data_IF_920936301593
#
_entry.id   IF_920936301593
#
_cell.length_a   1.000
_cell.length_b   1.000
_cell.length_c   1.000
_cell.angle_alpha   90.00
_cell.angle_beta   90.00
_cell.angle_gamma   90.00
#
_symmetry.space_group_name_H-M   'P 1'
#
loop_
_entity.id
_entity.type
_entity.pdbx_description
1 polymer ?
#
# COMPACT_ATOMS: atom_id res chain seq x y z
N UNK A 1 2.13 -16.89 -3.04
CA UNK A 1 2.93 -17.07 -1.78
C UNK A 1 4.36 -17.15 -2.20
N UNK A 2 4.91 -16.26 -1.90
CA UNK A 2 6.77 -16.39 -2.57
C UNK A 2 7.51 -16.84 -1.72
N UNK A 3 8.76 -17.18 -2.66
CA UNK A 3 9.32 -18.67 -2.24
C UNK A 3 10.83 -18.19 -1.84
N UNK A 4 11.44 -16.45 -2.44
CA UNK A 4 12.45 -16.16 -2.40
C UNK A 4 12.25 -14.89 -1.87
N UNK A 5 12.65 -14.20 -1.05
CA UNK A 5 12.91 -12.39 -0.69
C UNK A 5 13.44 -11.94 -1.70
N UNK A 6 14.20 -12.41 -2.75
CA UNK A 6 14.44 -11.29 -3.79
C UNK A 6 13.13 -11.27 -5.25
N UNK A 7 12.15 -12.61 -4.93
CA UNK A 7 11.15 -11.78 -5.92
C UNK A 7 10.57 -11.14 -5.10
N UNK A 8 10.30 -11.34 -3.91
CA UNK A 8 9.34 -10.35 -2.97
C UNK A 8 9.48 -9.00 -3.05
N UNK A 9 11.20 -8.72 -2.62
CA UNK A 9 11.42 -7.18 -2.41
C UNK A 9 11.48 -6.77 -3.78
N UNK A 10 11.66 -7.72 -5.06
CA UNK A 10 11.07 -6.44 -6.45
C UNK A 10 10.07 -6.48 -6.60
N UNK A 11 9.01 -7.63 -6.15
CA UNK A 11 8.00 -6.82 -6.18
C UNK A 11 7.48 -5.87 -5.24
N UNK A 12 7.70 -5.72 -4.50
CA UNK A 12 7.41 -4.56 -3.08
C UNK A 12 8.34 -3.35 -3.51
N UNK A 13 9.45 -3.38 -4.07
CA UNK A 13 9.84 -1.73 -4.73
C UNK A 13 8.89 -1.63 -5.73
N UNK A 14 8.49 -2.60 -6.80
CA UNK A 14 7.44 -1.69 -7.66
C UNK A 14 6.16 -0.71 -7.18
N UNK A 15 5.45 -1.95 -6.42
CA UNK A 15 4.45 -1.67 -5.47
C UNK A 15 4.20 -0.33 -4.54
N UNK A 16 5.21 -0.52 -3.34
CA UNK A 16 5.65 0.80 -3.34
C UNK A 16 5.92 2.06 -4.10
N UNK A 17 7.00 1.88 -4.85
CA UNK A 17 6.83 2.86 -5.65
C UNK A 17 5.25 3.50 -6.49
N UNK A 18 4.74 2.22 -6.98
CA UNK A 18 3.22 2.92 -7.05
C UNK A 18 2.33 3.56 -6.65
N UNK A 19 2.17 3.04 -5.41
CA UNK A 19 1.46 3.77 -3.62
C UNK A 19 2.13 4.71 -3.27
N UNK A 20 3.56 4.81 -3.58
CA UNK A 20 3.65 6.21 -3.74
C UNK A 20 3.35 7.62 -4.58
N UNK A 21 3.67 7.37 -5.53
CA UNK A 21 2.79 8.18 -6.40
C UNK A 21 1.17 8.30 -6.55
N UNK A 22 0.84 7.49 -5.62
CA UNK A 22 -0.27 7.42 -5.26
C UNK A 22 -0.71 8.69 -4.27
N UNK A 23 0.22 8.29 -3.31
CA UNK A 23 -0.37 8.93 -2.45
C UNK A 23 0.20 10.92 -2.67
N UNK A 24 1.20 10.78 -3.38
CA UNK A 24 2.30 12.24 -3.30
C UNK A 24 0.54 12.78 -4.58
N UNK A 25 -0.26 12.60 -5.00
CA UNK A 25 -1.28 13.25 -5.52
C UNK A 25 -2.48 13.41 -4.50
N UNK A 26 -2.53 12.95 -3.41
CA UNK A 26 -3.81 13.25 -2.40
C UNK A 26 -3.45 14.59 -2.16
N UNK A 27 -4.18 15.58 -1.07
CA UNK A 27 -4.16 16.81 -0.89
C UNK A 27 -5.05 16.83 0.39
N UNK A 28 -4.55 17.65 1.20
CA UNK A 28 -5.31 17.63 2.60
C UNK A 28 -7.12 17.48 2.37
N UNK A 29 -7.24 18.11 1.73
CA UNK A 29 -8.88 18.49 1.19
C UNK A 29 -9.55 17.05 0.96
N UNK A 30 -8.74 16.33 -0.01
CA UNK A 30 -9.49 14.97 -0.84
C UNK A 30 -9.46 14.12 0.49
N UNK A 31 -8.81 14.01 1.55
CA UNK A 31 -8.51 12.83 2.45
C UNK A 31 -9.99 13.15 3.16
N UNK A 32 -11.08 13.60 3.15
CA UNK A 32 -12.47 13.92 3.35
C UNK A 32 -13.27 13.06 2.49
N UNK A 33 -12.74 12.62 1.13
CA UNK A 33 -13.39 12.08 0.07
C UNK A 33 -14.12 10.57 0.64
N UNK A 34 -15.28 10.54 0.63
CA UNK A 34 -16.15 9.60 0.54
C UNK A 34 -16.85 9.17 -0.68
N UNK A 35 -17.37 7.31 -0.40
CA UNK A 35 -18.37 6.83 -1.78
C UNK A 35 -19.41 7.17 -1.20
N UNK A 36 -19.62 7.04 -0.08
CA UNK A 36 -20.94 7.28 0.90
C UNK A 36 -20.50 8.09 2.34
N UNK A 37 -21.93 8.04 2.45
CA UNK A 37 -22.06 8.94 3.76
C UNK A 37 -21.58 7.91 5.61
N UNK A 38 -21.26 6.59 4.96
CA UNK A 38 -21.30 5.65 5.98
C UNK A 38 -19.95 4.83 5.96
N UNK A 39 -19.39 5.02 4.79
CA UNK A 39 -18.03 4.43 4.50
C UNK A 39 -17.18 5.39 4.85
N UNK A 40 -15.81 4.18 4.77
CA UNK A 40 -14.20 5.06 5.02
C UNK A 40 -14.22 6.03 4.16
N UNK A 41 -13.30 7.54 4.43
CA UNK A 41 -12.71 7.83 3.36
C UNK A 41 -11.69 7.75 2.81
N UNK A 42 -10.79 8.66 1.76
CA UNK A 42 -9.62 8.33 1.01
C UNK A 42 -8.94 8.31 2.01
N UNK A 43 -8.80 9.54 3.04
CA UNK A 43 -7.89 9.35 4.10
C UNK A 43 -7.55 8.75 5.34
N UNK A 44 -8.60 7.72 5.29
CA UNK A 44 -8.78 6.63 6.18
C UNK A 44 -8.29 4.98 5.81
N UNK A 45 -8.20 5.28 3.87
CA UNK A 45 -8.21 4.30 3.21
C UNK A 45 -6.51 4.51 2.82
N UNK A 46 -5.75 5.53 2.83
CA UNK A 46 -4.43 6.17 2.80
C UNK A 46 -3.68 5.57 4.21
N UNK A 47 -4.41 5.97 5.10
CA UNK A 47 -4.06 5.69 6.53
C UNK A 47 -3.76 4.21 6.76
N UNK A 48 -4.93 3.03 6.52
CA UNK A 48 -5.17 1.73 6.54
C UNK A 48 -3.77 1.06 5.79
N UNK A 49 -3.30 1.96 4.53
CA UNK A 49 -2.48 0.35 4.33
C UNK A 49 -1.46 1.18 5.02
N UNK A 50 -1.18 1.97 5.37
CA UNK A 50 0.41 2.58 6.62
C UNK A 50 0.46 1.99 7.50
N UNK A 51 -0.59 1.62 8.26
CA UNK A 51 -1.34 0.84 9.58
C UNK A 51 -1.00 -0.85 9.45
N UNK A 52 -1.63 -1.43 8.29
CA UNK A 52 -1.38 -2.49 7.88
C UNK A 52 -0.12 -3.34 7.50
N UNK A 53 0.75 -2.11 6.94
CA UNK A 53 2.30 -2.33 6.55
C UNK A 53 3.18 -2.48 7.80
N UNK A 54 2.95 -1.96 8.80
CA UNK A 54 3.72 -2.52 10.39
C UNK A 54 2.53 -3.53 11.03
N UNK A 55 1.65 -3.18 10.96
CA UNK A 55 0.91 -4.61 11.94
C UNK A 55 1.05 -5.85 11.47
N UNK A 56 0.47 -5.95 10.14
CA UNK A 56 0.48 -7.41 9.94
C UNK A 56 2.08 -7.93 9.61
N UNK A 57 3.06 -7.28 9.36
CA UNK A 57 4.50 -7.80 9.41
C UNK A 57 4.90 -8.05 10.78
N UNK A 58 4.55 -7.75 11.46
CA UNK A 58 5.16 -7.60 12.87
C UNK A 58 4.46 -8.79 13.89
N UNK A 59 3.20 -9.24 13.24
CA UNK A 59 2.45 -10.43 13.77
C UNK A 59 3.55 -11.45 13.91
N UNK A 60 4.66 -11.67 12.53
CA UNK A 60 5.53 -13.08 12.36
C UNK A 60 7.01 -12.74 13.32
N UNK A 61 6.91 -11.86 14.21
CA UNK A 61 7.76 -11.43 15.18
C UNK A 61 9.23 -10.66 14.22
N UNK A 62 9.13 -9.75 13.37
CA UNK A 62 9.76 -9.32 12.67
C UNK A 62 9.54 -7.46 13.18
N UNK A 63 10.70 -6.84 13.66
CA UNK A 63 10.61 -5.95 14.17
C UNK A 63 11.11 -4.66 13.14
N UNK A 64 10.33 -3.79 13.05
CA UNK A 64 10.74 -2.59 12.01
C UNK A 64 10.41 -0.95 13.05
N UNK A 65 10.57 -0.19 12.05
CA UNK A 65 9.79 1.29 12.53
C UNK A 65 8.48 1.14 12.04
N UNK A 66 7.36 1.67 12.65
CA UNK A 66 5.89 1.70 11.60
C UNK A 66 4.86 2.49 13.04
N UNK A 67 3.86 2.87 12.78
CA UNK A 67 3.11 3.30 13.24
C UNK A 67 2.46 2.22 13.76
N UNK A 68 1.53 2.13 15.12
CA UNK A 68 1.08 1.20 15.66
C UNK A 68 -0.32 0.77 15.47
N UNK A 69 -1.36 0.29 15.48
CA UNK A 69 -2.69 -0.09 15.06
C UNK A 69 -3.50 0.51 15.57
N UNK A 70 -3.24 2.24 16.27
CA UNK A 70 -4.91 2.64 17.28
C UNK A 70 -3.98 4.30 16.99
N UNK A 71 -3.15 4.33 15.86
CA UNK A 71 -3.16 5.71 15.90
C UNK A 71 -4.06 6.66 14.76
N UNK A 72 -4.61 7.91 15.32
CA UNK A 72 -5.44 8.24 14.36
C UNK A 72 -4.97 8.46 12.69
N UNK A 73 -5.55 8.92 12.37
CA UNK A 73 -5.55 9.21 10.77
C UNK A 73 -4.62 10.74 10.71
N UNK A 74 -3.52 10.86 10.21
CA UNK A 74 -2.97 12.30 10.29
C UNK A 74 -3.81 13.05 9.32
N UNK A 75 -4.11 14.40 9.91
CA UNK A 75 -4.91 15.26 9.00
C UNK A 75 -4.24 15.88 7.51
N UNK A 76 -3.16 15.94 7.65
CA UNK A 76 -2.05 16.00 6.21
C UNK A 76 -1.84 14.90 5.22
N UNK A 77 -2.03 15.16 4.47
CA UNK A 77 -1.84 14.37 3.14
C UNK A 77 -0.03 13.65 3.46
N UNK A 78 -0.05 14.89 3.15
CA UNK A 78 2.00 14.85 3.25
C UNK A 78 2.42 13.69 4.64
N UNK A 79 2.33 13.59 5.45
CA UNK A 79 2.54 13.30 6.86
C UNK A 79 2.02 11.45 7.00
N UNK A 80 0.63 10.99 5.96
CA UNK A 80 0.67 10.08 5.40
C UNK A 80 1.74 9.57 4.54
N UNK A 81 2.28 9.87 3.57
CA UNK A 81 3.31 9.74 2.44
C UNK A 81 4.30 9.54 3.26
N UNK A 82 5.13 10.60 3.74
CA UNK A 82 5.98 10.41 4.73
C UNK A 82 6.28 9.29 5.69
N UNK A 83 5.56 9.07 6.02
CA UNK A 83 4.77 8.09 7.58
C UNK A 83 5.33 6.59 5.98
N UNK A 84 4.23 6.50 5.44
CA UNK A 84 4.55 5.21 4.24
C UNK A 84 5.68 5.25 3.83
N UNK A 85 6.18 5.94 3.68
CA UNK A 85 7.67 6.58 3.04
C UNK A 85 8.72 5.88 3.72
N UNK A 86 8.61 5.95 5.19
CA UNK A 86 9.57 5.37 5.77
C UNK A 86 9.19 4.08 6.09
N UNK A 87 7.78 3.73 6.80
CA UNK A 87 7.82 2.42 6.92
C UNK A 87 7.80 1.26 5.98
N UNK A 88 7.43 1.61 4.26
CA UNK A 88 7.86 0.88 3.56
C UNK A 88 9.17 0.27 3.38
N UNK A 89 10.13 1.21 3.27
CA UNK A 89 11.53 1.02 3.68
C UNK A 89 12.42 0.44 4.77
N UNK A 90 11.85 0.57 5.82
CA UNK A 90 12.08 -0.18 7.32
C UNK A 90 11.95 -1.53 7.36
N UNK A 91 10.53 -1.63 6.53
CA UNK A 91 9.91 -2.76 6.54
C UNK A 91 10.80 -3.83 5.54
N UNK A 92 11.55 -3.17 4.18
CA UNK A 92 12.30 -3.82 3.34
C UNK A 92 12.97 -4.07 3.84
N UNK A 93 14.11 -3.51 4.81
CA UNK A 93 15.25 -3.30 4.64
C UNK A 93 15.52 -4.70 6.06
N UNK A 94 14.26 -4.57 7.03
CA UNK A 94 14.32 -5.54 8.14
C UNK A 94 13.96 -6.82 7.30
N UNK A 95 13.24 -7.21 6.04
CA UNK A 95 13.31 -7.98 5.65
C UNK A 95 14.48 -8.76 4.82
N UNK A 96 15.37 -8.02 4.22
CA UNK A 96 16.51 -8.12 3.57
C UNK A 96 17.81 -8.10 4.48
N UNK A 97 17.62 -7.59 5.66
CA UNK A 97 18.61 -7.57 6.48
C UNK A 97 18.52 -9.07 7.22
N UNK A 98 17.06 -9.25 8.01
CA UNK A 98 17.18 -10.67 9.12
C UNK A 98 16.83 -11.69 8.29
N UNK A 99 15.85 -11.78 7.31
CA UNK A 99 15.21 -12.90 6.68
C UNK A 99 16.33 -13.96 6.09
N UNK A 100 15.57 -15.12 5.67
CA UNK A 100 16.54 -16.05 4.34
C UNK A 100 15.40 -16.25 4.12
N UNK A 101 15.15 -17.37 2.76
CA UNK A 101 14.35 -17.73 2.05
C UNK A 101 13.27 -18.85 2.89
N UNK A 102 14.15 -19.49 3.78
CA UNK A 102 13.65 -20.50 4.91
C UNK A 102 12.79 -20.02 5.47
N UNK A 103 13.06 -18.69 5.96
CA UNK A 103 11.97 -17.86 6.88
C UNK A 103 10.37 -17.96 6.20
N UNK A 104 10.37 -17.96 4.87
CA UNK A 104 9.24 -17.60 4.42
C UNK A 104 8.29 -19.07 4.51
N UNK A 105 8.75 -19.91 5.32
CA UNK A 105 7.97 -21.35 5.55
C UNK A 105 7.46 -21.38 6.58
N UNK A 106 8.28 -20.22 7.35
CA UNK A 106 7.69 -20.12 9.19
C UNK A 106 6.53 -19.72 9.37
N UNK A 107 6.04 -20.97 10.11
CA UNK A 107 4.13 -20.37 10.26
C UNK A 107 4.28 -19.59 10.87
N UNK A 108 3.54 -18.36 11.27
CA UNK A 108 3.06 -17.40 12.16
C UNK A 108 1.60 -17.34 12.46
N UNK A 109 1.36 -16.87 13.89
CA UNK A 109 -0.34 -16.57 13.95
C UNK A 109 -0.73 -15.18 13.12
N UNK A 110 -1.58 -14.89 12.43
CA UNK A 110 -2.48 -14.17 11.53
C UNK A 110 -3.87 -14.55 12.29
N UNK A 111 -4.06 -13.97 12.66
CA UNK A 111 -5.53 -13.09 13.15
C UNK A 111 -5.96 -15.02 13.87
N UNK A 112 -5.53 -15.83 14.61
CA UNK A 112 -6.06 -17.32 15.25
C UNK A 112 -5.65 -18.21 14.06
N UNK A 113 -5.35 -18.00 12.84
CA UNK A 113 -4.89 -18.84 11.53
C UNK A 113 -3.28 -18.95 11.70
N UNK A 114 -2.93 -20.42 11.06
CA UNK A 114 -1.82 -20.01 10.78
C UNK A 114 -1.30 -20.24 9.40
N UNK A 115 -0.41 -19.26 9.36
CA UNK A 115 0.02 -18.81 7.56
C UNK A 115 1.69 -19.28 7.66
N UNK A 116 2.21 -19.90 6.33
CA UNK A 116 3.55 -19.17 6.19
C UNK A 116 4.06 -17.72 5.83
N UNK A 117 4.94 -17.64 6.34
CA UNK A 117 5.20 -15.76 5.73
C UNK A 117 5.09 -15.64 4.80
N UNK A 118 5.91 -16.73 3.81
CA UNK A 118 5.66 -16.54 2.30
C UNK A 118 4.61 -15.87 1.86
N UNK A 119 3.31 -16.45 2.01
CA UNK A 119 1.47 -16.52 2.19
C UNK A 119 1.74 -14.34 2.80
N UNK A 120 1.94 -14.59 3.63
CA UNK A 120 1.47 -13.45 4.54
C UNK A 120 1.99 -12.04 3.78
N UNK A 121 3.21 -12.17 3.28
CA UNK A 121 4.47 -11.61 1.95
C UNK A 121 3.37 -11.47 1.02
N UNK A 122 2.59 -12.09 0.55
CA UNK A 122 1.63 -12.83 -0.93
C UNK A 122 0.10 -11.43 -0.79
N UNK A 123 -0.12 -11.70 0.95
CA UNK A 123 -1.66 -11.07 1.10
C UNK A 123 -0.99 -9.51 1.21
N UNK A 124 -0.29 -9.34 1.64
CA UNK A 124 -0.04 -7.75 2.35
C UNK A 124 0.15 -6.94 1.07
N UNK A 125 0.76 -7.83 -0.25
CA UNK A 125 1.22 -7.23 -1.16
C UNK A 125 -0.55 -6.83 -1.87
N UNK A 126 -1.19 -8.07 -2.06
CA UNK A 126 -2.50 -7.94 -2.62
C UNK A 126 -3.53 -7.00 -1.99
N UNK A 127 -3.66 -6.79 -0.67
CA UNK A 127 -4.07 -6.02 0.47
C UNK A 127 -3.68 -4.63 -0.24
N UNK A 128 -2.61 -4.21 -0.48
CA UNK A 128 -1.82 -2.90 -0.96
C UNK A 128 -2.41 -2.94 -2.26
N UNK A 129 -2.26 -3.13 -3.32
CA UNK A 129 -2.64 -3.15 -4.68
C UNK A 129 -4.93 -3.09 -4.51
N UNK A 130 -4.96 -3.94 -3.88
CA UNK A 130 -6.72 -3.82 -3.75
C UNK A 130 -7.03 -2.46 -2.89
N UNK A 131 -6.56 -1.75 -1.86
CA UNK A 131 -7.24 -0.72 -1.37
C UNK A 131 -6.51 0.53 -2.24
N UNK A 132 -5.38 0.51 -2.63
CA UNK A 132 -4.44 1.23 -3.99
C UNK A 132 -5.56 1.69 -4.95
N UNK A 133 -6.01 1.02 -5.60
CA UNK A 133 -7.19 0.48 -6.46
C UNK A 133 -8.51 1.51 -6.14
N UNK A 134 -9.13 0.90 -4.87
CA UNK A 134 -10.03 1.40 -4.28
C UNK A 134 -10.21 2.95 -4.15
N UNK A 135 -8.68 3.30 -3.93
CA UNK A 135 -8.13 4.99 -3.81
C UNK A 135 -8.61 5.48 -5.23
N UNK A 136 -7.66 5.11 -6.29
CA UNK A 136 -8.33 5.90 -7.09
C UNK A 136 -9.71 6.21 -8.09
N UNK A 137 -10.63 5.55 -7.27
CA UNK A 137 -11.72 6.00 -7.43
C UNK A 137 -12.27 6.78 -6.54
N UNK A 138 -11.89 7.38 -5.57
CA UNK A 138 -12.17 8.26 -4.12
C UNK A 138 -11.28 9.45 -4.94
N UNK A 139 -9.93 9.03 -5.46
CA UNK A 139 -9.36 10.39 -6.07
C UNK A 139 -10.24 10.99 -7.05
N UNK A 140 -10.78 10.12 -8.22
CA UNK A 140 -11.24 10.73 -9.09
C UNK A 140 -12.66 11.45 -8.87
N UNK A 141 -13.13 10.95 -7.95
CA UNK A 141 -14.39 11.47 -7.13
C UNK A 141 -14.15 12.73 -6.43
N UNK A 142 -12.65 13.24 -5.76
CA UNK A 142 -12.03 14.19 -5.37
C UNK A 142 -11.62 15.35 -6.35
N UNK A 143 -11.55 15.24 -7.96
CA UNK A 143 -11.31 15.33 -8.85
C UNK A 143 -9.56 15.71 -9.00
N UNK A 144 -9.06 14.67 -8.26
CA UNK A 144 -7.39 14.31 -8.41
C UNK A 144 -7.31 13.40 -9.65
N UNK A 145 -6.10 13.84 -10.14
CA UNK A 145 -5.32 13.22 -11.08
C UNK A 145 -4.79 11.80 -10.53
N UNK A 146 -4.83 10.57 -11.28
CA UNK A 146 -4.68 9.69 -11.02
C UNK A 146 -3.17 8.98 -11.53
N UNK A 147 -2.16 8.29 -10.89
CA UNK A 147 -1.16 7.75 -11.80
C UNK A 147 -0.96 6.76 -12.34
N UNK A 148 -0.19 6.20 -13.49
CA UNK A 148 -0.49 4.96 -14.01
C UNK A 148 -0.02 4.02 -12.45
N UNK A 149 -0.72 2.70 -13.07
CA UNK A 149 -0.36 1.68 -12.14
C UNK A 149 0.09 0.78 -12.78
N UNK A 150 -1.18 -0.23 -13.72
CA UNK A 150 -0.81 -0.71 -14.57
C UNK A 150 -1.07 -1.05 -15.92
N UNK A 151 -1.17 0.38 -16.21
CA UNK A 151 -1.41 0.91 -17.46
C UNK A 151 -2.01 2.14 -17.47
N UNK A 152 -2.05 3.09 -18.84
CA UNK A 152 -2.09 4.41 -18.92
C UNK A 152 -3.82 4.67 -18.57
N UNK A 153 -3.81 5.94 -17.57
CA UNK A 153 -4.79 6.34 -17.29
C UNK A 153 -5.46 7.64 -18.78
N UNK A 154 -7.03 7.95 -18.64
CA UNK A 154 -7.13 8.82 -19.68
C UNK A 154 -6.16 10.34 -20.28
N UNK A 155 -5.76 10.83 -19.26
CA UNK A 155 -4.78 11.55 -19.29
C UNK A 155 -3.11 11.53 -19.76
N UNK A 156 -2.99 10.13 -19.50
CA UNK A 156 -1.95 9.86 -20.21
C UNK A 156 -2.50 9.46 -21.49
N UNK A 157 -3.18 8.73 -22.04
CA UNK A 157 -3.37 8.83 -23.19
C UNK A 157 -3.39 9.61 -23.92
N UNK A 158 -4.22 11.01 -23.68
CA UNK A 158 -3.97 12.43 -24.18
C UNK A 158 -2.50 12.72 -24.75
N UNK A 159 -1.46 12.36 -23.37
CA UNK A 159 -0.38 12.99 -23.43
C UNK A 159 1.09 12.11 -24.47
N UNK A 160 0.10 10.93 -24.81
CA UNK A 160 1.17 10.03 -25.88
C UNK A 160 0.41 10.14 -26.99
N UNK A 161 -0.26 11.43 -27.32
CA UNK A 161 -1.13 11.76 -28.68
C UNK A 161 -1.81 10.57 -29.44
N UNK A 162 -2.97 9.65 -28.39
CA UNK A 162 -3.66 8.74 -28.54
C UNK A 162 -4.81 9.11 -28.12
N UNK A 163 -5.81 8.65 -28.92
CA UNK A 163 -7.02 8.15 -28.52
C UNK A 163 -7.14 7.33 -27.19
N UNK A 164 -7.90 7.64 -25.84
CA UNK A 164 -8.36 7.13 -24.98
C UNK A 164 -9.89 5.91 -25.66
N UNK A 165 -9.79 4.32 -24.77
CA UNK A 165 -10.83 3.81 -25.23
C UNK A 165 -12.27 4.20 -25.06
N UNK A 166 -13.09 3.79 -25.81
CA UNK A 166 -14.41 4.40 -25.86
C UNK A 166 -15.16 3.91 -24.96
N UNK A 167 -15.93 4.95 -24.62
CA UNK A 167 -17.29 5.05 -22.69
C UNK A 167 -18.45 4.33 -23.42
#
# INVERSE_FOLDING_TARGET
>A
MYKHIKDFAATWQNETEATMRTLEMLTDKSLDQQITSDHRTLGRVAWHLVQTLHEMPSRTGLSFEGPDEDMPVPASAADIASVYKRTSQAFLDAIQSSWKDENLLIMSDMYGDQWPNGLMLDILVKHEIHHRGQMTVLMRQAGLRVPDLYGPTKEQWAEYGALPPVI
#
